data_IF_450912123873
#
_entry.id   IF_450912123873
#
_cell.length_a   1.000
_cell.length_b   1.000
_cell.length_c   1.000
_cell.angle_alpha   90.00
_cell.angle_beta   90.00
_cell.angle_gamma   90.00
#
_symmetry.space_group_name_H-M   'P 1'
#
loop_
_entity.id
_entity.type
_entity.pdbx_description
1 polymer ?
#
# COMPACT_ATOMS: atom_id res chain seq x y z
N UNK A 1 -1.98 -12.06 21.52
CA UNK A 1 -1.36 -10.86 20.39
C UNK A 1 -1.27 -11.12 19.17
N UNK A 2 -1.04 -12.02 18.42
CA UNK A 2 -0.49 -12.47 17.19
C UNK A 2 -1.61 -11.70 16.20
N UNK A 3 -3.27 -11.79 16.32
CA UNK A 3 -4.04 -10.99 15.93
C UNK A 3 -3.60 -9.56 15.96
N UNK A 4 -3.34 -8.87 16.94
CA UNK A 4 -3.61 -7.54 16.86
C UNK A 4 -1.91 -7.22 16.50
N UNK A 5 -1.07 -7.44 15.69
CA UNK A 5 -0.28 -7.27 15.76
C UNK A 5 -0.28 -7.81 13.69
N UNK A 6 -0.99 -8.35 13.68
CA UNK A 6 -1.52 -8.89 11.97
C UNK A 6 -2.24 -7.66 11.59
N UNK A 7 -3.18 -7.48 12.54
CA UNK A 7 -4.10 -6.10 12.28
C UNK A 7 -3.53 -4.59 12.14
N UNK A 8 -2.41 -4.10 12.73
CA UNK A 8 -1.45 -2.75 12.99
C UNK A 8 -0.72 -3.13 12.12
N UNK A 9 0.22 -4.70 11.52
CA UNK A 9 0.57 -4.60 10.13
C UNK A 9 0.07 -4.35 8.99
N UNK A 10 -0.61 -4.86 8.45
CA UNK A 10 -2.01 -4.67 7.38
C UNK A 10 -2.29 -3.56 7.36
N UNK A 11 -2.93 -3.13 8.57
CA UNK A 11 -3.66 -1.16 8.54
C UNK A 11 -2.06 -0.58 8.06
N UNK A 12 -1.07 -0.53 8.94
CA UNK A 12 0.43 0.20 8.30
C UNK A 12 0.60 -0.09 6.52
N UNK A 13 0.77 -1.19 6.68
CA UNK A 13 1.34 -1.69 5.17
C UNK A 13 -0.25 -0.80 4.07
N UNK A 14 -1.04 -0.89 4.63
CA UNK A 14 -2.30 0.02 3.43
C UNK A 14 -2.37 1.37 3.61
N UNK A 15 -1.60 2.22 4.54
CA UNK A 15 -1.63 3.32 4.87
C UNK A 15 -0.22 3.93 4.24
N UNK A 16 1.11 2.89 3.96
CA UNK A 16 2.21 3.09 3.31
C UNK A 16 2.23 3.12 1.71
N UNK A 17 1.25 2.17 1.32
CA UNK A 17 0.75 1.72 0.24
C UNK A 17 0.43 3.28 -0.42
N UNK A 18 -0.41 3.96 0.50
CA UNK A 18 -1.21 4.65 -0.30
C UNK A 18 -0.50 5.92 -0.62
N UNK A 19 0.61 6.13 0.78
CA UNK A 19 1.08 7.15 0.67
C UNK A 19 2.38 7.39 -0.33
N UNK A 20 3.11 5.72 -0.60
CA UNK A 20 4.17 6.07 -1.47
C UNK A 20 3.61 5.84 -3.22
N UNK A 21 2.08 5.69 -3.71
CA UNK A 21 1.42 5.70 -4.59
C UNK A 21 0.87 7.38 -5.01
N UNK A 22 0.90 8.58 -3.80
CA UNK A 22 0.78 9.44 -4.07
C UNK A 22 2.09 10.33 -4.19
N UNK A 23 2.76 9.90 -3.32
CA UNK A 23 4.41 10.78 -3.15
C UNK A 23 5.10 10.20 -4.59
N UNK A 24 4.93 8.82 -5.43
CA UNK A 24 5.32 8.63 -6.59
C UNK A 24 4.48 8.94 -7.55
N UNK A 25 3.27 9.73 -7.39
CA UNK A 25 2.94 10.50 -8.48
C UNK A 25 2.91 11.74 -8.88
N UNK A 26 3.11 12.30 -7.31
CA UNK A 26 3.53 13.98 -7.35
C UNK A 26 4.81 13.75 -7.64
N UNK A 27 5.79 12.83 -6.91
CA UNK A 27 6.87 13.33 -7.57
C UNK A 27 7.71 12.80 -8.93
N UNK A 28 7.43 11.91 -9.72
CA UNK A 28 7.74 11.85 -10.86
C UNK A 28 6.87 11.67 -12.04
N UNK A 29 5.59 11.91 -11.67
CA UNK A 29 4.75 12.43 -12.51
C UNK A 29 5.63 13.82 -13.61
N UNK A 30 6.35 14.77 -12.93
CA UNK A 30 7.25 15.73 -13.22
C UNK A 30 8.78 15.79 -14.21
N UNK A 31 9.07 14.32 -14.27
CA UNK A 31 9.89 13.73 -14.58
C UNK A 31 10.59 12.27 -15.20
N UNK A 32 9.77 11.38 -15.03
CA UNK A 32 9.64 10.35 -15.42
C UNK A 32 8.45 9.03 -15.02
N UNK A 33 7.91 9.01 -16.27
CA UNK A 33 6.85 8.32 -15.92
C UNK A 33 6.80 6.98 -16.17
N UNK A 34 7.57 6.96 -16.78
CA UNK A 34 8.15 4.98 -16.28
C UNK A 34 8.58 4.79 -14.91
N UNK A 35 9.04 5.43 -14.24
CA UNK A 35 9.18 4.77 -13.01
C UNK A 35 8.33 5.52 -12.24
N UNK A 36 7.41 6.09 -12.20
CA UNK A 36 5.87 6.78 -11.66
C UNK A 36 5.08 5.50 -11.60
N UNK A 37 5.16 4.90 -13.17
CA UNK A 37 4.05 3.60 -13.20
C UNK A 37 5.05 2.31 -12.21
N UNK A 38 5.96 2.07 -12.60
CA UNK A 38 6.74 1.18 -11.47
C UNK A 38 5.77 1.45 -9.96
N UNK A 39 6.57 2.23 -8.92
CA UNK A 39 6.00 3.01 -8.04
C UNK A 39 4.60 2.61 -7.79
N UNK A 40 3.97 3.18 -8.77
CA UNK A 40 2.22 3.35 -8.96
C UNK A 40 2.04 1.42 -8.70
N UNK A 41 2.70 0.43 -9.70
CA UNK A 41 2.48 -0.74 -9.35
C UNK A 41 2.97 -1.39 -8.41
N UNK A 42 3.72 -1.00 -7.85
CA UNK A 42 4.31 -2.14 -6.74
C UNK A 42 3.59 -1.26 -5.24
N UNK A 43 3.08 -0.15 -5.08
CA UNK A 43 2.23 0.64 -4.48
C UNK A 43 0.62 0.04 -4.17
N UNK A 44 0.26 -0.43 -5.23
CA UNK A 44 -0.77 -0.99 -5.50
C UNK A 44 -0.97 -2.54 -4.96
N UNK A 45 0.31 -3.35 -5.60
CA UNK A 45 0.74 -4.95 -4.79
C UNK A 45 0.62 -4.47 -3.57
N UNK A 46 1.06 -4.11 -2.46
CA UNK A 46 1.03 -3.60 -1.40
C UNK A 46 0.24 -3.24 -0.67
N UNK A 47 -0.52 -2.70 -1.62
CA UNK A 47 -2.19 -2.16 -0.89
C UNK A 47 -2.97 -3.43 -0.50
N UNK A 48 -2.93 -4.16 -1.99
CA UNK A 48 -3.82 -5.75 -1.84
C UNK A 48 -3.61 -6.60 -0.58
N UNK A 49 -1.89 -6.42 -0.60
CA UNK A 49 -1.38 -7.31 0.13
C UNK A 49 -1.66 -7.26 1.31
N UNK A 50 -2.12 -5.99 2.11
CA UNK A 50 -2.46 -5.10 3.04
C UNK A 50 -3.62 -5.29 3.33
N UNK A 51 -4.26 -5.44 2.52
CA UNK A 51 -5.95 -5.74 2.31
C UNK A 51 -6.44 -7.39 3.11
N UNK A 52 -5.86 -7.92 2.18
CA UNK A 52 -6.32 -9.25 2.38
C UNK A 52 -5.16 -9.39 3.57
N UNK A 53 -4.36 -9.13 4.14
CA UNK A 53 -3.91 -9.47 5.48
C UNK A 53 -5.00 -8.79 6.58
N UNK A 54 -6.05 -7.58 6.41
CA UNK A 54 -6.90 -7.02 6.87
C UNK A 54 -8.45 -7.95 7.32
N UNK A 55 -8.61 -8.77 5.65
CA UNK A 55 -9.70 -9.32 5.11
C UNK A 55 -10.39 -10.26 6.38
N UNK A 56 -9.55 -10.82 7.34
CA UNK A 56 -10.37 -11.54 8.67
C UNK A 56 -10.91 -11.12 9.83
N UNK A 57 -10.36 -9.15 9.74
CA UNK A 57 -10.50 -8.54 10.69
C UNK A 57 -12.28 -7.42 10.14
N UNK A 58 -11.80 -7.52 9.16
CA UNK A 58 -13.06 -6.37 8.36
C UNK A 58 -14.15 -6.99 7.83
N UNK A 59 -14.21 -8.47 7.33
CA UNK A 59 -15.08 -9.14 6.80
C UNK A 59 -15.96 -9.74 7.34
N UNK A 60 -16.46 -9.61 8.83
CA UNK A 60 -17.23 -10.55 8.99
C UNK A 60 -18.56 -9.20 9.30
#
# INVERSE_FOLDING_TARGET
MRWVVRDVAGGALVVASLVTCFEGLMRLRAHDYLAAVVVLMVGLALLGAGVELLRPTVGE
#
